data_IF_395663722790
#
_entry.id   IF_395663722790
#
_cell.length_a   1.000
_cell.length_b   1.000
_cell.length_c   1.000
_cell.angle_alpha   90.00
_cell.angle_beta   90.00
_cell.angle_gamma   90.00
#
_symmetry.space_group_name_H-M   'P 1'
#
loop_
_entity.id
_entity.type
_entity.pdbx_description
1 polymer ?
#
# COMPACT_ATOMS: atom_id res chain seq x y z
N UNK A 1 -27.83 -13.15 -6.02
CA UNK A 1 -28.90 -13.22 -5.88
C UNK A 1 -28.91 -13.90 -3.92
N UNK A 2 -29.91 -12.87 -3.88
CA UNK A 2 -30.30 -13.14 -2.41
C UNK A 2 -29.33 -12.65 -0.85
N UNK A 3 -29.35 -11.43 -0.66
CA UNK A 3 -28.58 -10.83 0.45
C UNK A 3 -29.94 -10.28 1.57
N UNK A 4 -30.47 -11.38 2.17
CA UNK A 4 -31.18 -11.22 3.29
C UNK A 4 -31.33 -9.82 3.83
N UNK A 5 -32.15 -9.13 4.11
CA UNK A 5 -32.28 -7.59 4.76
C UNK A 5 -32.61 -8.25 6.33
N UNK A 6 -31.59 -8.15 6.91
CA UNK A 6 -31.91 -8.01 8.51
C UNK A 6 -32.25 -6.33 8.91
N UNK A 7 -33.19 -6.94 9.48
CA UNK A 7 -33.77 -5.64 10.20
C UNK A 7 -33.14 -5.03 11.49
N UNK A 8 -33.15 -3.80 11.86
CA UNK A 8 -31.97 -3.38 13.01
C UNK A 8 -32.30 -3.79 14.05
N UNK A 9 -31.83 -4.49 15.04
CA UNK A 9 -31.16 -4.49 16.25
C UNK A 9 -30.36 -3.31 16.38
N UNK A 10 -30.99 -2.67 17.79
CA UNK A 10 -30.22 -1.10 18.34
C UNK A 10 -29.25 -1.71 18.87
N UNK A 11 -27.98 -2.16 18.30
CA UNK A 11 -26.60 -2.27 18.26
C UNK A 11 -26.09 -0.79 18.03
N UNK A 12 -24.78 -0.25 19.19
CA UNK A 12 -24.23 0.47 18.88
C UNK A 12 -24.01 0.22 17.26
N UNK A 13 -23.83 1.31 16.90
CA UNK A 13 -23.72 1.24 14.67
C UNK A 13 -22.37 1.46 15.14
N UNK A 14 -21.31 0.51 14.97
CA UNK A 14 -19.90 -0.25 14.94
C UNK A 14 -19.61 0.38 13.60
N UNK A 15 -18.70 1.57 13.47
CA UNK A 15 -18.13 2.08 12.06
C UNK A 15 -17.12 0.93 11.92
N UNK A 16 -16.80 0.15 11.12
CA UNK A 16 -16.30 -0.53 10.60
C UNK A 16 -15.26 0.23 9.13
N UNK A 17 -14.15 0.56 9.64
CA UNK A 17 -13.39 1.15 8.69
C UNK A 17 -12.56 -0.02 8.38
N UNK A 18 -12.70 -0.76 6.73
CA UNK A 18 -12.17 -1.80 6.41
C UNK A 18 -11.20 -1.30 6.16
N UNK A 19 -9.61 -1.80 6.24
CA UNK A 19 -8.19 -1.24 6.45
C UNK A 19 -7.61 -1.61 4.52
N UNK A 20 -7.29 0.03 4.12
CA UNK A 20 -7.02 0.29 2.84
C UNK A 20 -5.68 -0.50 2.51
N UNK A 21 -5.23 -0.95 3.35
CA UNK A 21 -3.29 -1.75 2.83
C UNK A 21 -3.89 -2.79 3.32
N UNK A 22 -4.41 -3.97 3.60
CA UNK A 22 -4.80 -4.76 3.60
C UNK A 22 -5.12 -5.41 2.70
N UNK A 23 -6.29 -4.94 1.97
CA UNK A 23 -7.06 -5.08 0.46
C UNK A 23 -5.87 -4.60 -0.45
N UNK A 24 -5.29 -3.75 -0.40
CA UNK A 24 -3.68 -3.64 -1.67
C UNK A 24 -2.51 -4.97 -1.13
N UNK A 25 -1.88 -4.66 -0.32
CA UNK A 25 -0.86 -5.57 0.03
C UNK A 25 -0.91 -6.92 -0.30
N UNK A 26 -1.87 -7.84 -0.89
CA UNK A 26 -1.68 -9.29 -0.87
C UNK A 26 -3.10 -9.93 -1.55
N UNK A 27 -4.40 -8.76 -2.00
CA UNK A 27 -5.38 -9.43 -2.82
C UNK A 27 -5.13 -8.87 -4.13
N UNK A 28 -5.45 -7.62 -4.30
CA UNK A 28 -5.34 -6.98 -5.61
C UNK A 28 -4.02 -7.48 -6.53
N UNK A 29 -3.20 -7.32 -6.11
CA UNK A 29 -1.88 -7.89 -6.61
C UNK A 29 -1.99 -9.33 -6.72
N UNK A 30 -1.88 -10.33 -6.34
CA UNK A 30 -1.85 -11.49 -6.34
C UNK A 30 -2.86 -12.26 -7.59
N UNK A 31 -4.09 -11.74 -7.08
CA UNK A 31 -4.59 -11.65 -8.62
C UNK A 31 -4.74 -11.41 -9.91
N UNK A 32 -3.90 -10.28 -9.86
CA UNK A 32 -3.17 -9.94 -11.05
C UNK A 32 -2.02 -10.70 -11.80
N UNK A 33 -1.25 -11.12 -10.85
CA UNK A 33 -0.40 -12.22 -11.28
C UNK A 33 -0.51 -13.32 -11.49
N UNK A 34 -1.59 -13.95 -10.87
CA UNK A 34 -2.60 -14.94 -11.62
C UNK A 34 -3.08 -15.13 -13.33
N UNK A 35 -3.22 -13.59 -13.64
CA UNK A 35 -3.38 -13.53 -15.36
C UNK A 35 -2.21 -13.56 -15.93
N UNK A 36 -1.08 -13.57 -15.27
CA UNK A 36 0.31 -13.89 -16.30
C UNK A 36 0.78 -15.48 -16.03
N UNK A 37 1.70 -15.94 -17.22
CA UNK A 37 2.20 -17.28 -16.92
C UNK A 37 2.77 -17.53 -15.86
N UNK A 38 2.03 -18.67 -15.39
CA UNK A 38 3.00 -19.28 -14.11
C UNK A 38 4.23 -19.88 -13.96
N UNK A 39 4.93 -19.66 -14.92
CA UNK A 39 6.19 -19.63 -15.70
C UNK A 39 6.90 -18.57 -14.57
N UNK A 40 7.04 -17.34 -14.44
CA UNK A 40 6.90 -16.82 -14.43
C UNK A 40 7.34 -16.58 -12.13
N UNK A 41 5.68 -17.05 -12.09
CA UNK A 41 5.76 -17.54 -10.49
C UNK A 41 6.88 -18.46 -10.32
N UNK A 42 6.72 -19.57 -10.49
CA UNK A 42 7.52 -20.84 -10.72
C UNK A 42 8.74 -20.85 -10.46
N UNK A 43 9.37 -19.89 -11.49
CA UNK A 43 10.88 -19.65 -11.76
C UNK A 43 11.33 -18.74 -10.63
N UNK A 44 10.46 -17.40 -10.30
CA UNK A 44 11.25 -17.07 -9.04
C UNK A 44 10.84 -18.22 -8.16
N UNK A 45 10.04 -19.00 -7.54
CA UNK A 45 10.39 -20.08 -6.72
C UNK A 45 11.43 -21.06 -6.82
N UNK A 46 11.67 -21.16 -7.88
CA UNK A 46 12.41 -22.62 -8.01
C UNK A 46 13.82 -22.06 -7.89
N UNK A 47 14.62 -20.91 -8.54
CA UNK A 47 15.74 -19.99 -8.56
C UNK A 47 15.76 -19.89 -6.68
N UNK A 48 14.79 -19.22 -5.68
CA UNK A 48 14.94 -19.37 -4.58
C UNK A 48 14.96 -20.62 -3.97
N UNK A 49 14.47 -21.45 -3.87
CA UNK A 49 14.52 -22.56 -3.44
C UNK A 49 15.86 -23.75 -3.35
N UNK A 50 16.46 -23.66 -4.87
CA UNK A 50 17.59 -24.07 -5.07
C UNK A 50 18.86 -23.71 -4.45
N UNK A 51 18.81 -22.68 -4.50
CA UNK A 51 19.99 -21.65 -3.58
C UNK A 51 19.44 -21.66 -1.61
N UNK A 52 18.21 -21.62 -1.75
CA UNK A 52 18.05 -21.59 -0.17
C UNK A 52 18.75 -22.74 0.76
N UNK A 53 18.78 -23.98 0.02
CA UNK A 53 19.11 -24.62 1.01
C UNK A 53 20.37 -24.76 0.86
N UNK A 54 21.28 -24.73 -0.09
CA UNK A 54 22.84 -24.70 0.09
C UNK A 54 23.50 -23.69 0.33
N UNK A 55 24.56 -23.82 1.77
CA UNK A 55 25.11 -22.73 1.51
C UNK A 55 26.56 -23.18 0.70
N UNK A 56 26.86 -24.11 0.19
CA UNK A 56 27.81 -24.33 -1.04
C UNK A 56 27.54 -23.50 -2.46
N UNK A 57 26.10 -23.88 -2.67
CA UNK A 57 25.29 -22.76 -3.68
C UNK A 57 25.48 -21.42 -3.80
N UNK A 58 24.95 -20.52 -2.55
CA UNK A 58 25.29 -19.45 -2.44
C UNK A 58 26.66 -19.58 -2.35
N UNK A 59 27.96 -19.68 -1.97
CA UNK A 59 28.75 -19.09 -2.21
C UNK A 59 29.26 -19.22 -3.91
N UNK A 60 29.11 -20.67 -4.39
CA UNK A 60 29.35 -20.83 -5.52
C UNK A 60 28.50 -19.54 -6.28
N UNK A 61 27.54 -19.15 -6.17
CA UNK A 61 26.71 -18.18 -6.85
C UNK A 61 27.48 -16.66 -6.38
N UNK A 62 28.40 -16.26 -5.65
CA UNK A 62 28.93 -15.47 -5.29
C UNK A 62 29.93 -14.68 -6.13
N UNK A 63 30.51 -15.56 -6.85
CA UNK A 63 32.00 -15.82 -8.10
C UNK A 63 31.06 -15.51 -9.33
N UNK A 64 30.07 -15.50 -9.51
CA UNK A 64 29.33 -15.45 -10.45
C UNK A 64 28.86 -13.88 -10.48
N UNK A 65 28.16 -13.75 -9.04
CA UNK A 65 28.11 -12.30 -8.90
C UNK A 65 29.31 -10.88 -9.17
N UNK A 66 29.89 -11.65 -8.75
CA UNK A 66 31.34 -10.77 -8.78
C UNK A 66 32.30 -10.90 -9.93
N UNK A 67 31.70 -12.00 -11.34
CA UNK A 67 32.26 -11.89 -12.48
C UNK A 67 31.72 -11.01 -13.01
N UNK A 68 30.18 -10.52 -13.01
CA UNK A 68 29.48 -10.08 -13.76
C UNK A 68 29.29 -8.36 -13.24
N UNK A 69 29.70 -8.29 -12.41
CA UNK A 69 30.09 -6.66 -11.59
C UNK A 69 28.76 -6.91 -10.96
N UNK A 70 27.80 -7.70 -10.13
CA UNK A 70 26.78 -7.32 -9.82
C UNK A 70 26.86 -6.62 -8.41
N UNK A 71 26.40 -6.34 -7.29
CA UNK A 71 26.46 -6.37 -6.21
C UNK A 71 25.83 -7.99 -5.26
N UNK A 72 27.09 -8.42 -4.20
CA UNK A 72 26.46 -9.99 -4.01
C UNK A 72 25.50 -9.58 -3.13
N UNK A 73 23.81 -10.30 -3.78
CA UNK A 73 23.11 -10.36 -3.34
C UNK A 73 22.26 -11.57 -2.96
N UNK A 74 21.81 -11.93 -1.60
CA UNK A 74 21.03 -13.59 -2.15
C UNK A 74 19.39 -13.26 -2.61
N UNK A 75 19.15 -13.81 -3.15
CA UNK A 75 17.88 -14.16 -3.92
C UNK A 75 16.65 -14.22 -3.19
N UNK A 76 15.60 -13.17 -2.86
CA UNK A 76 14.80 -13.40 -2.33
C UNK A 76 13.57 -14.05 -2.19
N UNK A 77 13.13 -14.73 -1.22
CA UNK A 77 11.76 -15.55 -1.02
C UNK A 77 10.13 -14.97 -1.80
N UNK A 78 9.96 -15.25 -2.71
CA UNK A 78 8.28 -14.64 -2.85
C UNK A 78 7.75 -14.85 -1.74
N UNK A 79 7.25 -14.10 -1.27
CA UNK A 79 5.94 -14.43 0.04
C UNK A 79 4.48 -14.31 -0.80
N UNK A 80 3.78 -15.11 -0.57
CA UNK A 80 2.42 -15.26 -1.22
C UNK A 80 1.53 -14.31 -0.83
N UNK A 81 1.79 -13.30 0.94
CA UNK A 81 1.11 -12.73 1.10
C UNK A 81 1.84 -11.48 1.30
N UNK A 82 2.38 -10.87 1.06
CA UNK A 82 3.33 -9.44 1.02
C UNK A 82 3.97 -8.90 -0.38
N UNK A 83 3.29 -8.04 -0.68
CA UNK A 83 3.44 -7.64 -2.26
C UNK A 83 4.33 -6.73 -1.97
N UNK A 84 4.66 -6.12 -1.39
CA UNK A 84 6.22 -5.34 -0.80
C UNK A 84 7.74 -6.63 -1.99
N UNK A 85 7.32 -7.51 -0.92
CA UNK A 85 8.06 -8.66 -1.81
C UNK A 85 8.08 -9.04 -2.77
N UNK A 86 7.19 -8.96 -3.81
CA UNK A 86 6.91 -9.66 -4.91
C UNK A 86 7.81 -8.66 -5.99
N UNK A 87 7.65 -7.05 -5.95
CA UNK A 87 8.68 -6.25 -6.42
C UNK A 87 9.84 -6.03 -6.15
N UNK A 88 9.90 -6.37 -4.99
CA UNK A 88 11.79 -6.17 -4.57
C UNK A 88 12.34 -7.77 -5.12
N UNK A 89 11.61 -8.61 -5.01
CA UNK A 89 11.99 -10.22 -5.92
C UNK A 89 12.15 -9.95 -6.84
N UNK A 90 11.37 -9.75 -8.17
CA UNK A 90 11.22 -9.35 -9.43
C UNK A 90 12.46 -8.18 -9.71
N UNK A 91 13.09 -7.45 -8.62
CA UNK A 91 14.01 -6.38 -9.02
C UNK A 91 15.32 -7.07 -8.85
N UNK A 92 15.18 -7.76 -7.58
CA UNK A 92 16.81 -8.61 -7.55
C UNK A 92 16.82 -10.21 -8.33
N UNK A 93 15.59 -10.65 -8.82
CA UNK A 93 16.00 -11.43 -9.98
C UNK A 93 16.57 -10.47 -11.30
N UNK A 94 16.04 -9.19 -11.56
CA UNK A 94 16.59 -8.61 -12.69
C UNK A 94 18.42 -8.12 -12.19
N UNK A 95 18.34 -8.12 -11.42
CA UNK A 95 19.92 -7.44 -11.03
C UNK A 95 20.44 -8.63 -11.15
N UNK A 96 20.21 -9.76 -10.28
CA UNK A 96 21.02 -10.74 -10.85
C UNK A 96 20.86 -11.81 -12.05
N UNK A 97 20.33 -11.16 -13.03
CA UNK A 97 19.70 -12.70 -14.17
C UNK A 97 20.59 -12.85 -14.92
N UNK A 98 21.76 -11.94 -15.42
CA UNK A 98 22.97 -12.29 -16.00
C UNK A 98 23.63 -13.60 -15.42
N UNK A 99 24.28 -13.16 -13.70
CA UNK A 99 24.73 -13.68 -12.97
C UNK A 99 23.62 -15.24 -12.91
N UNK A 100 23.07 -15.59 -12.49
CA UNK A 100 22.27 -17.04 -12.85
C UNK A 100 21.56 -17.61 -14.04
N UNK A 101 21.94 -16.85 -15.00
CA UNK A 101 22.21 -17.64 -16.35
C UNK A 101 23.31 -18.45 -16.57
N UNK A 102 24.58 -17.32 -15.97
CA UNK A 102 26.09 -17.94 -16.17
C UNK A 102 25.97 -19.29 -15.09
N UNK A 103 25.65 -18.84 -13.62
CA UNK A 103 25.39 -19.92 -12.57
C UNK A 103 24.55 -21.61 -13.35
N UNK A 104 23.36 -21.20 -13.46
CA UNK A 104 22.62 -22.62 -13.99
C UNK A 104 22.85 -22.84 -15.33
N UNK A 105 23.96 -22.04 -16.14
CA UNK A 105 25.10 -22.86 -17.06
C UNK A 105 25.98 -23.95 -16.74
N UNK A 106 26.85 -23.08 -16.35
CA UNK A 106 27.44 -24.08 -15.36
C UNK A 106 27.17 -25.33 -14.33
N UNK A 107 26.02 -25.19 -13.96
CA UNK A 107 25.15 -25.64 -12.68
C UNK A 107 24.66 -27.41 -14.19
N UNK A 108 24.16 -26.48 -15.42
CA UNK A 108 23.53 -27.57 -16.18
C UNK A 108 24.51 -28.37 -16.87
N UNK A 109 25.81 -27.92 -17.00
CA UNK A 109 26.98 -28.60 -17.79
C UNK A 109 27.66 -29.94 -17.04
N UNK A 110 27.17 -29.74 -15.47
CA UNK A 110 27.54 -30.94 -14.56
C UNK A 110 26.33 -31.70 -14.53
N UNK A 111 25.11 -31.87 -15.43
CA UNK A 111 23.92 -32.75 -15.62
C UNK A 111 23.14 -32.69 -14.42
N UNK A 112 22.30 -31.43 -14.05
CA UNK A 112 22.30 -31.02 -12.64
C UNK A 112 20.37 -30.74 -13.42
N UNK A 113 19.52 -31.95 -13.49
CA UNK A 113 17.90 -31.75 -13.53
C UNK A 113 17.67 -30.71 -13.71
N UNK A 114 17.44 -30.44 -12.50
CA UNK A 114 16.66 -29.35 -11.74
C UNK A 114 16.95 -27.67 -12.45
N UNK A 115 18.80 -28.10 -12.76
CA UNK A 115 19.44 -26.56 -12.94
C UNK A 115 18.82 -26.41 -14.82
N UNK A 116 19.07 -27.54 -15.30
CA UNK A 116 18.64 -27.37 -16.53
C UNK A 116 17.33 -26.62 -16.79
N UNK A 117 16.09 -27.56 -16.31
CA UNK A 117 14.73 -27.13 -16.28
C UNK A 117 14.64 -25.34 -15.64
N UNK A 118 16.06 -24.83 -14.81
CA UNK A 118 15.87 -23.47 -14.55
C UNK A 118 16.45 -22.62 -15.61
N UNK A 119 17.64 -23.14 -16.00
CA UNK A 119 18.47 -22.62 -17.15
C UNK A 119 16.85 -22.18 -18.23
N UNK A 120 16.24 -23.55 -18.90
CA UNK A 120 15.60 -23.32 -19.60
C UNK A 120 14.63 -22.12 -19.49
N UNK A 121 14.42 -21.85 -18.75
CA UNK A 121 13.05 -21.07 -18.12
C UNK A 121 13.72 -19.84 -18.38
N UNK A 122 14.72 -19.40 -17.67
CA UNK A 122 15.86 -18.25 -17.85
C UNK A 122 16.23 -17.50 -19.42
N UNK A 123 16.45 -19.04 -20.05
CA UNK A 123 16.76 -18.29 -21.48
C UNK A 123 15.46 -18.01 -22.60
N UNK A 124 13.61 -18.49 -21.86
CA UNK A 124 12.89 -17.95 -22.39
C UNK A 124 12.74 -15.90 -22.02
N UNK A 125 12.61 -15.77 -23.47
CA UNK A 125 12.92 -14.17 -23.40
C UNK A 125 11.36 -13.84 -23.45
N UNK A 126 9.93 -14.54 -22.87
CA UNK A 126 8.80 -14.92 -22.75
C UNK A 126 8.74 -13.51 -20.91
N UNK A 127 9.63 -14.66 -20.30
CA UNK A 127 9.47 -14.50 -19.00
C UNK A 127 10.34 -13.42 -18.57
N UNK A 128 11.26 -13.42 -19.34
CA UNK A 128 12.52 -12.47 -19.23
C UNK A 128 11.31 -10.59 -19.42
N UNK A 129 10.80 -10.67 -20.35
CA UNK A 129 9.34 -9.57 -20.72
C UNK A 129 8.60 -9.27 -19.34
N UNK A 130 8.01 -10.55 -18.87
CA UNK A 130 7.31 -10.30 -18.02
C UNK A 130 7.76 -9.36 -16.59
N UNK A 131 9.20 -9.84 -16.39
CA UNK A 131 9.59 -9.46 -15.34
C UNK A 131 9.67 -8.05 -15.45
N UNK A 132 10.35 -8.06 -16.56
CA UNK A 132 10.31 -6.12 -17.10
C UNK A 132 9.22 -5.09 -17.06
N UNK A 133 8.28 -5.71 -17.34
CA UNK A 133 6.19 -5.41 -16.85
C UNK A 133 6.02 -5.75 -15.96
N UNK A 134 6.52 -6.43 -14.58
CA UNK A 134 6.11 -6.47 -13.19
C UNK A 134 7.18 -5.41 -12.64
N UNK A 135 8.27 -4.89 -12.80
CA UNK A 135 9.00 -3.81 -12.55
C UNK A 135 8.72 -2.52 -12.47
N UNK A 136 7.99 -2.25 -14.16
CA UNK A 136 6.78 -1.06 -14.49
C UNK A 136 5.84 -0.82 -13.14
N UNK A 137 5.02 -2.34 -12.88
CA UNK A 137 3.50 -1.97 -12.96
C UNK A 137 3.34 -2.08 -11.88
N UNK A 138 4.52 -2.72 -11.10
CA UNK A 138 4.55 -3.12 -9.51
C UNK A 138 4.68 -1.78 -8.45
N UNK A 139 5.60 -0.97 -8.73
CA UNK A 139 5.61 0.13 -8.52
C UNK A 139 4.39 1.21 -7.83
N UNK A 140 3.09 0.89 -8.79
CA UNK A 140 1.91 1.40 -8.71
C UNK A 140 1.26 1.46 -7.67
N UNK A 141 1.47 -0.01 -7.05
CA UNK A 141 0.66 -0.88 -5.61
C UNK A 141 2.08 0.08 -4.90
N UNK A 142 3.32 -0.61 -4.57
CA UNK A 142 3.83 -0.18 -3.40
C UNK A 142 4.29 0.86 -2.93
N UNK A 143 4.01 1.80 -4.12
CA UNK A 143 4.45 3.43 -3.67
C UNK A 143 2.67 3.32 -3.16
N UNK A 144 1.78 3.17 -3.17
CA UNK A 144 0.11 3.30 -2.52
C UNK A 144 0.25 2.59 -1.43
N UNK A 145 0.76 1.61 -1.38
CA UNK A 145 0.97 0.86 0.11
C UNK A 145 1.98 1.38 1.17
N UNK A 146 3.55 1.77 0.17
CA UNK A 146 4.51 2.67 1.34
C UNK A 146 3.70 3.82 2.18
N UNK A 147 2.85 4.44 1.32
CA UNK A 147 2.07 5.51 1.86
C UNK A 147 1.26 5.22 2.80
N UNK A 148 0.20 4.54 2.71
CA UNK A 148 -0.36 3.39 3.63
C UNK A 148 0.07 3.05 4.91
N UNK A 149 1.49 2.88 4.67
CA UNK A 149 2.63 2.20 6.08
C UNK A 149 2.61 3.35 6.79
N UNK A 150 2.70 4.47 6.55
CA UNK A 150 2.95 5.69 7.36
C UNK A 150 2.56 5.74 8.72
N UNK A 151 3.19 6.30 9.88
CA UNK A 151 2.51 6.43 11.15
C UNK A 151 2.25 8.10 11.18
N UNK A 152 1.81 8.70 9.93
CA UNK A 152 1.71 10.08 10.18
C UNK A 152 0.06 9.80 9.45
N UNK A 153 -1.36 10.56 10.20
CA UNK A 153 -2.10 10.50 9.55
C UNK A 153 -1.74 11.31 7.92
N UNK A 154 -2.36 10.15 6.84
CA UNK A 154 -2.64 10.44 5.62
C UNK A 154 -4.05 9.96 4.84
N UNK A 155 -4.84 10.05 5.89
CA UNK A 155 -6.41 9.38 5.82
C UNK A 155 -7.10 10.74 4.59
N UNK A 156 -6.81 11.80 4.38
CA UNK A 156 -7.07 12.52 3.82
C UNK A 156 -6.26 12.57 2.22
N UNK A 157 -5.45 11.84 2.05
CA UNK A 157 -5.17 12.12 0.86
C UNK A 157 -4.70 10.55 -0.17
N UNK A 158 -5.70 9.47 0.72
CA UNK A 158 -6.07 8.80 0.38
C UNK A 158 -7.02 7.83 -0.88
N UNK A 159 -7.87 8.96 -0.78
CA UNK A 159 -8.88 9.11 -2.18
C UNK A 159 -7.74 9.43 -3.22
N UNK A 160 -7.27 10.53 -3.38
CA UNK A 160 -6.23 11.01 -4.29
C UNK A 160 -5.39 10.26 -5.20
N UNK A 161 -4.63 9.40 -3.82
CA UNK A 161 -3.80 8.16 -4.24
C UNK A 161 -4.35 7.28 -5.36
N UNK A 162 -5.22 6.17 -4.14
CA UNK A 162 -6.14 5.49 -5.11
C UNK A 162 -6.95 6.06 -6.33
N UNK A 163 -7.11 7.16 -6.44
CA UNK A 163 -7.77 7.42 -7.89
C UNK A 163 -6.84 7.54 -8.69
N UNK A 164 -5.59 8.37 -8.85
CA UNK A 164 -4.33 8.48 -9.14
C UNK A 164 -3.26 6.83 -9.85
N UNK A 165 -3.42 6.15 -9.12
CA UNK A 165 -2.78 4.21 -8.92
C UNK A 165 -4.00 3.91 -10.17
N UNK A 166 -5.59 4.12 -9.89
CA UNK A 166 -6.31 3.85 -10.73
C UNK A 166 -6.50 4.42 -12.34
N UNK A 167 -6.41 5.66 -12.34
CA UNK A 167 -5.65 6.48 -13.76
C UNK A 167 -4.18 5.36 -14.30
N UNK A 168 -3.30 5.70 -13.41
CA UNK A 168 -1.94 5.23 -14.17
C UNK A 168 -2.32 3.80 -14.80
N UNK A 169 -2.96 2.73 -13.98
CA UNK A 169 -3.46 1.49 -14.50
C UNK A 169 -4.04 1.38 -16.09
N UNK A 170 -5.22 2.03 -15.74
CA UNK A 170 -5.44 2.38 -16.98
C UNK A 170 -5.24 2.72 -18.09
N UNK A 171 -4.19 4.50 -17.73
CA UNK A 171 -3.44 5.02 -18.87
C UNK A 171 -2.73 3.86 -19.69
N UNK A 172 -2.49 2.94 -19.00
CA UNK A 172 -1.41 1.74 -20.00
C UNK A 172 -1.93 1.20 -21.43
N UNK A 173 -3.73 1.32 -21.24
CA UNK A 173 -4.47 0.09 -21.74
C UNK A 173 -5.95 1.19 -22.57
N UNK A 174 -5.83 2.19 -21.95
CA UNK A 174 -7.23 3.02 -22.62
C UNK A 174 -6.83 4.19 -23.18
N UNK A 175 -7.93 4.52 -24.12
CA UNK A 175 -7.58 5.81 -24.96
C UNK A 175 -7.55 7.19 -24.02
N UNK A 176 -6.52 8.03 -24.24
CA UNK A 176 -6.34 9.22 -22.82
C UNK A 176 -7.73 10.15 -23.52
N UNK A 177 -8.39 10.31 -24.79
CA UNK A 177 -9.93 11.01 -24.59
C UNK A 177 -10.87 10.39 -23.86
N UNK A 178 -11.20 9.47 -23.87
CA UNK A 178 -11.71 8.68 -23.14
C UNK A 178 -11.42 8.74 -21.41
N UNK A 179 -10.14 8.36 -21.13
CA UNK A 179 -9.78 8.65 -19.53
C UNK A 179 -10.17 9.74 -19.24
N UNK A 180 -10.11 11.19 -19.98
CA UNK A 180 -10.39 12.58 -18.94
C UNK A 180 -11.77 13.00 -19.12
N UNK A 181 -12.30 12.44 -19.46
CA UNK A 181 -14.41 12.90 -20.10
C UNK A 181 -15.01 12.31 -18.67
N UNK A 182 -15.10 10.66 -18.07
CA UNK A 182 -16.10 10.28 -17.10
C UNK A 182 -14.99 10.29 -15.72
N UNK A 183 -15.71 10.54 -14.40
CA UNK A 183 -15.27 10.28 -13.56
C UNK A 183 -14.74 8.64 -13.24
N UNK A 184 -13.59 8.63 -12.70
CA UNK A 184 -13.13 7.11 -11.97
C UNK A 184 -14.02 6.16 -11.71
N UNK A 185 -14.75 6.63 -11.45
CA UNK A 185 -16.39 5.56 -11.30
C UNK A 185 -16.80 5.34 -11.94
N UNK A 186 -16.87 6.09 -13.10
CA UNK A 186 -18.14 5.30 -14.10
C UNK A 186 -17.17 5.10 -14.95
N UNK A 187 -16.05 4.53 -15.40
CA UNK A 187 -15.20 4.41 -16.34
C UNK A 187 -15.68 2.76 -16.88
N UNK A 188 -15.85 2.55 -17.95
CA UNK A 188 -16.53 1.49 -18.51
C UNK A 188 -15.16 0.22 -18.66
N UNK A 189 -14.88 0.21 -18.33
CA UNK A 189 -13.07 -0.19 -18.07
C UNK A 189 -13.04 -1.73 -18.57
N UNK A 190 -14.51 -2.35 -19.11
CA UNK A 190 -14.16 -3.89 -19.75
C UNK A 190 -14.80 -3.68 -21.06
N UNK A 191 -15.03 -2.47 -21.50
CA UNK A 191 -15.55 -1.91 -22.82
C UNK A 191 -14.33 -2.06 -23.72
N UNK A 192 -13.99 -2.89 -24.79
CA UNK A 192 -13.21 -2.57 -25.97
C UNK A 192 -13.14 -1.66 -26.68
N UNK A 193 -14.43 -0.96 -26.66
CA UNK A 193 -14.30 0.49 -27.74
C UNK A 193 -13.29 1.09 -27.19
N UNK A 194 -12.94 1.32 -25.65
CA UNK A 194 -12.52 2.65 -25.61
C UNK A 194 -10.82 1.89 -25.09
N UNK A 195 -10.29 0.58 -25.47
CA UNK A 195 -9.20 0.00 -25.49
C UNK A 195 -8.01 0.40 -26.48
N UNK A 196 -7.24 0.96 -26.01
CA UNK A 196 -6.13 0.97 -26.88
C UNK A 196 -6.07 -0.05 -27.67
N UNK A 197 -5.60 -0.16 -29.21
CA UNK A 197 -4.48 -1.28 -30.35
C UNK A 197 -3.69 -2.51 -28.75
N UNK A 198 -3.67 -3.23 -29.29
CA UNK A 198 -2.69 -4.09 -28.12
C UNK A 198 -1.23 -3.95 -28.76
N UNK A 199 -1.08 -3.37 -29.69
CA UNK A 199 0.35 -2.98 -30.39
C UNK A 199 1.18 -1.91 -29.92
N UNK A 200 -0.30 -0.61 -29.63
CA UNK A 200 -0.13 1.08 -29.07
C UNK A 200 0.12 0.55 -27.37
N UNK A 201 -0.49 -0.43 -26.70
CA UNK A 201 -0.04 -0.20 -25.16
C UNK A 201 1.42 0.02 -24.81
N UNK A 202 1.23 0.42 -23.61
CA UNK A 202 2.33 0.97 -23.06
C UNK A 202 2.49 0.02 -21.99
N UNK A 203 3.55 -0.52 -21.82
CA UNK A 203 3.88 -2.03 -21.07
C UNK A 203 5.02 -1.74 -20.31
N UNK A 204 5.63 -0.24 -20.19
CA UNK A 204 7.17 0.06 -19.91
C UNK A 204 8.13 0.39 -20.86
N UNK A 205 9.02 1.13 -20.52
CA UNK A 205 10.15 1.42 -21.38
C UNK A 205 10.80 0.62 -21.72
N UNK A 206 11.48 -0.70 -21.04
CA UNK A 206 12.11 -1.72 -21.70
C UNK A 206 11.63 -2.67 -22.55
N UNK A 207 10.56 -2.62 -22.03
CA UNK A 207 9.04 -3.69 -22.92
C UNK A 207 9.28 -3.04 -24.44
N UNK A 208 9.07 -1.38 -24.45
CA UNK A 208 8.81 -0.50 -25.89
C UNK A 208 10.55 -0.29 -26.17
N UNK A 209 11.40 -0.36 -25.74
CA UNK A 209 12.45 -0.48 -26.50
C UNK A 209 12.97 -1.86 -26.58
N UNK A 210 12.49 -3.03 -26.24
CA UNK A 210 12.74 -4.04 -26.71
C UNK A 210 12.21 -4.83 -27.96
N UNK A 211 10.72 -4.24 -28.11
CA UNK A 211 9.80 -4.46 -28.96
C UNK A 211 10.32 -3.77 -30.46
N UNK A 212 10.94 -2.30 -30.02
CA UNK A 212 11.01 -1.17 -31.21
C UNK A 212 12.39 -2.04 -31.76
N UNK A 213 13.33 -2.04 -30.95
CA UNK A 213 14.74 -2.67 -31.75
C UNK A 213 14.79 -4.56 -31.84
N UNK A 214 13.64 -5.07 -31.84
CA UNK A 214 13.53 -6.39 -31.91
C UNK A 214 14.69 -7.15 -31.48
N UNK A 215 14.81 -6.53 -30.26
CA UNK A 215 16.09 -7.50 -29.61
C UNK A 215 14.86 -8.51 -28.38
N UNK A 216 13.89 -8.65 -28.16
CA UNK A 216 13.14 -9.47 -27.95
C UNK A 216 13.23 -11.22 -28.27
N UNK A 217 13.60 -11.46 -29.47
CA UNK A 217 13.38 -13.22 -30.36
C UNK A 217 12.43 -13.61 -29.89
N UNK A 218 11.38 -12.85 -29.66
CA UNK A 218 9.31 -13.64 -30.04
C UNK A 218 9.04 -13.31 -30.82
N UNK A 219 8.19 -14.82 -31.27
CA UNK A 219 7.67 -15.32 -32.65
C UNK A 219 6.37 -14.15 -32.48
N UNK A 220 5.78 -13.50 -33.46
CA UNK A 220 4.49 -12.54 -33.58
C UNK A 220 3.43 -13.03 -32.78
N UNK A 221 3.01 -14.62 -32.44
CA UNK A 221 2.10 -15.23 -31.92
C UNK A 221 2.29 -14.90 -30.24
N UNK A 222 4.02 -14.94 -29.55
CA UNK A 222 3.75 -14.98 -28.26
C UNK A 222 4.09 -13.93 -28.21
N UNK A 223 3.91 -13.01 -28.77
CA UNK A 223 4.24 -11.23 -28.28
C UNK A 223 2.92 -11.00 -28.46
N UNK A 224 2.11 -11.45 -29.40
CA UNK A 224 0.67 -11.00 -29.03
C UNK A 224 -0.08 -11.80 -27.90
N UNK A 225 0.58 -12.99 -27.68
CA UNK A 225 -0.11 -13.26 -26.37
C UNK A 225 0.20 -12.67 -24.93
N UNK A 226 1.67 -12.63 -25.25
CA UNK A 226 2.39 -11.71 -23.64
C UNK A 226 1.36 -10.23 -23.70
N UNK A 227 1.29 -9.40 -24.89
CA UNK A 227 0.33 -8.01 -24.76
C UNK A 227 -1.16 -8.79 -24.06
N UNK A 228 -1.56 -9.96 -24.52
CA UNK A 228 -2.86 -9.99 -24.11
C UNK A 228 -2.86 -10.06 -22.47
N UNK A 229 -1.79 -11.16 -22.37
CA UNK A 229 -1.86 -11.61 -20.71
C UNK A 229 -1.55 -10.04 -20.05
N UNK A 230 -0.75 -9.31 -20.49
CA UNK A 230 -0.11 -7.98 -19.91
C UNK A 230 -1.71 -6.99 -19.61
N UNK A 231 -2.23 -7.23 -20.51
CA UNK A 231 -3.94 -6.40 -20.83
C UNK A 231 -5.01 -7.05 -19.75
N UNK A 232 -4.79 -8.67 -19.42
CA UNK A 232 -5.67 -8.83 -18.52
C UNK A 232 -5.37 -8.56 -17.14
N UNK A 233 -3.84 -8.57 -17.30
CA UNK A 233 -3.09 -8.41 -15.63
C UNK A 233 -3.32 -6.71 -15.18
N UNK A 234 -3.65 -5.74 -15.79
CA UNK A 234 -4.10 -4.52 -16.27
C UNK A 234 -5.78 -4.45 -15.50
N UNK A 235 -6.52 -5.23 -16.51
CA UNK A 235 -7.61 -5.30 -16.41
C UNK A 235 -8.26 -5.78 -15.07
N UNK A 236 -7.32 -6.88 -14.38
CA UNK A 236 -7.68 -7.57 -13.31
C UNK A 236 -7.60 -6.83 -12.10
N UNK A 237 -6.05 -5.74 -12.39
CA UNK A 237 -5.74 -4.62 -10.99
C UNK A 237 -6.52 -3.74 -10.97
N UNK A 238 -6.69 -2.97 -11.87
CA UNK A 238 -8.16 -2.58 -11.98
C UNK A 238 -9.61 -2.79 -11.19
N UNK A 239 -9.89 -3.98 -11.45
CA UNK A 239 -11.06 -4.38 -11.00
C UNK A 239 -10.86 -4.81 -9.48
N UNK A 240 -9.73 -5.40 -9.26
CA UNK A 240 -9.89 -5.85 -7.78
C UNK A 240 -10.01 -5.06 -7.02
N UNK A 241 -9.03 -3.62 -7.69
CA UNK A 241 -8.91 -2.28 -6.75
C UNK A 241 -10.40 -1.32 -6.35
N UNK A 242 -11.19 -1.58 -7.73
CA UNK A 242 -12.44 -1.17 -7.81
C UNK A 242 -13.33 -1.78 -7.11
N UNK A 243 -13.31 -3.21 -6.96
CA UNK A 243 -13.86 -3.94 -6.48
C UNK A 243 -14.41 -3.69 -4.40
N UNK A 244 -13.11 -3.47 -4.74
CA UNK A 244 -12.38 -2.96 -2.97
C UNK A 244 -13.01 -1.79 -2.55
N UNK A 245 -12.98 -0.80 -3.45
CA UNK A 245 -13.16 0.73 -3.47
C UNK A 245 -14.37 0.80 -4.26
N UNK A 246 -15.13 0.16 -3.56
CA UNK A 246 -16.26 -0.03 -4.60
C UNK A 246 -16.52 1.72 -4.72
N UNK A 247 -16.56 2.11 -5.74
CA UNK A 247 -16.87 3.64 -6.18
C UNK A 247 -18.10 4.45 -5.85
N UNK A 248 -19.43 3.60 -5.55
CA UNK A 248 -20.60 3.77 -5.39
C UNK A 248 -20.85 3.39 -4.11
N UNK A 249 -19.94 2.78 -2.57
CA UNK A 249 -20.00 2.65 -1.78
C UNK A 249 -19.62 3.57 -1.03
N UNK A 250 -20.48 4.04 0.19
CA UNK A 250 -20.19 5.19 1.19
C UNK A 250 -19.18 5.29 1.78
N UNK A 251 -18.07 4.36 2.39
CA UNK A 251 -16.81 4.52 2.15
C UNK A 251 -15.89 5.21 1.02
N UNK A 252 -16.13 5.23 -0.07
CA UNK A 252 -15.19 5.78 -1.47
C UNK A 252 -16.30 8.03 -1.10
N UNK A 253 -17.22 7.86 -1.03
CA UNK A 253 -17.80 9.26 -1.05
C UNK A 253 -17.27 9.51 0.82
N UNK A 254 -17.00 9.17 1.81
CA UNK A 254 -16.46 9.57 3.17
C UNK A 254 -15.01 9.49 2.91
N UNK A 255 -13.99 9.06 2.13
CA UNK A 255 -12.53 8.97 2.13
C UNK A 255 -12.53 10.51 1.09
N UNK A 256 -13.64 10.45 -0.23
CA UNK A 256 -13.47 11.88 -1.02
C UNK A 256 -13.67 13.01 -0.22
N UNK A 257 -14.69 13.24 0.83
CA UNK A 257 -14.99 14.20 2.28
C UNK A 257 -13.75 14.65 2.67
N UNK A 258 -13.57 13.16 3.33
CA UNK A 258 -12.18 13.41 4.45
C UNK A 258 -10.76 13.88 3.19
N UNK A 259 -10.80 14.43 1.74
CA UNK A 259 -9.87 15.11 1.62
C UNK A 259 -10.11 16.96 1.71
N UNK A 260 -11.42 16.90 2.15
CA UNK A 260 -12.08 18.40 2.84
C UNK A 260 -10.46 18.64 3.56
N UNK A 261 -10.52 18.14 4.56
CA UNK A 261 -9.23 18.78 5.84
C UNK A 261 -7.95 18.67 5.56
N UNK A 262 -7.83 18.54 4.19
CA UNK A 262 -6.20 18.72 3.97
C UNK A 262 -5.61 20.09 4.08
N UNK A 263 -4.87 20.50 4.54
CA UNK A 263 -4.43 22.20 4.12
C UNK A 263 -4.38 22.82 3.15
N UNK A 264 -4.26 22.13 1.96
CA UNK A 264 -4.45 22.51 0.54
C UNK A 264 -5.59 22.91 0.20
N UNK A 265 -7.13 22.05 0.34
CA UNK A 265 -8.59 22.29 0.52
C UNK A 265 -8.92 23.50 1.36
N UNK A 266 -8.53 23.59 2.76
CA UNK A 266 -9.18 24.71 3.35
C UNK A 266 -8.74 25.85 3.03
N UNK A 267 -7.11 26.26 2.57
CA UNK A 267 -6.69 27.21 2.32
C UNK A 267 -7.65 27.77 0.82
N UNK A 268 -7.87 26.67 0.09
CA UNK A 268 -8.05 26.95 -1.22
C UNK A 268 -9.86 27.68 -1.15
N UNK A 269 -10.40 26.91 -0.23
CA UNK A 269 -11.90 28.08 -0.05
C UNK A 269 -12.79 27.18 -0.66
N UNK A 270 -12.88 26.24 -1.28
CA UNK A 270 -13.62 25.70 -2.39
C UNK A 270 -14.98 24.95 -1.86
N UNK A 271 -14.50 24.68 -0.49
CA UNK A 271 -15.46 24.00 0.15
C UNK A 271 -16.54 24.76 1.34
N UNK A 272 -17.60 24.87 0.72
CA UNK A 272 -18.41 25.74 1.60
C UNK A 272 -19.09 25.20 2.72
N UNK A 273 -18.83 23.95 2.86
CA UNK A 273 -19.60 22.79 3.48
C UNK A 273 -19.20 22.31 4.48
N UNK A 274 -19.02 21.55 5.85
CA UNK A 274 -17.83 20.28 6.24
C UNK A 274 -18.93 19.67 6.91
N UNK A 275 -20.56 20.02 6.69
CA UNK A 275 -21.41 19.22 7.23
C UNK A 275 -21.90 17.86 6.87
N UNK A 276 -21.80 17.95 5.25
CA UNK A 276 -21.48 16.20 4.88
C UNK A 276 -20.73 15.15 5.48
N UNK A 277 -19.60 15.95 5.76
CA UNK A 277 -17.99 15.19 6.71
C UNK A 277 -18.53 14.57 8.05
N UNK A 278 -19.60 15.60 8.30
CA UNK A 278 -20.20 15.68 9.98
C UNK A 278 -21.33 14.42 9.82
N UNK A 279 -22.33 14.74 8.92
CA UNK A 279 -22.91 13.13 8.84
C UNK A 279 -22.47 12.04 8.58
N UNK A 280 -21.41 11.56 8.54
CA UNK A 280 -20.90 10.49 7.91
C UNK A 280 -20.39 9.69 9.42
N UNK A 281 -20.27 10.72 10.51
CA UNK A 281 -19.85 10.29 12.05
C UNK A 281 -20.86 10.36 12.78
N UNK A 282 -21.66 10.19 12.94
CA UNK A 282 -22.63 11.00 14.13
C UNK A 282 -22.46 10.20 15.63
N UNK A 283 -21.32 9.10 15.45
CA UNK A 283 -20.88 9.59 16.67
C UNK A 283 -19.65 9.81 17.29
N UNK A 284 -19.19 10.92 16.57
CA UNK A 284 -18.25 12.14 16.54
C UNK A 284 -19.24 13.39 16.51
N UNK A 285 -19.75 13.50 16.02
CA UNK A 285 -20.77 14.83 16.18
C UNK A 285 -21.94 14.61 16.63
N UNK A 286 -22.78 14.96 17.05
CA UNK A 286 -24.17 14.84 17.11
C UNK A 286 -25.34 16.25 15.99
N UNK A 287 -26.09 15.18 16.16
CA UNK A 287 -26.63 16.43 14.80
C UNK A 287 -27.45 17.55 15.66
N UNK A 288 -27.33 17.84 16.91
CA UNK A 288 -27.26 19.29 17.53
C UNK A 288 -26.47 20.59 17.38
N UNK A 289 -24.78 19.58 16.94
CA UNK A 289 -24.00 20.24 17.05
C UNK A 289 -23.21 20.53 15.57
N UNK A 290 -24.00 19.73 14.58
CA UNK A 290 -23.79 20.29 13.09
C UNK A 290 -23.59 21.59 12.65
N UNK A 291 -24.55 22.10 13.16
CA UNK A 291 -24.47 23.97 12.58
C UNK A 291 -23.37 24.18 13.52
N UNK A 292 -23.47 24.15 14.63
CA UNK A 292 -21.51 24.98 15.41
C UNK A 292 -20.67 24.60 14.01
N UNK A 293 -20.78 23.32 14.25
CA UNK A 293 -19.46 22.61 13.24
C UNK A 293 -19.09 23.67 12.03
N UNK A 294 -20.73 23.63 10.91
CA UNK A 294 -20.58 24.44 9.82
C UNK A 294 -20.14 25.61 10.47
N UNK A 295 -20.82 26.57 11.15
CA UNK A 295 -20.41 27.62 11.52
C UNK A 295 -19.04 28.17 11.98
N UNK A 296 -18.15 27.39 12.66
CA UNK A 296 -16.63 27.50 12.74
C UNK A 296 -16.12 27.01 11.60
N UNK A 297 -16.37 26.26 10.60
CA UNK A 297 -15.71 25.96 9.34
C UNK A 297 -15.73 27.30 8.20
N UNK A 298 -17.32 27.87 8.15
CA UNK A 298 -17.30 28.99 7.61
C UNK A 298 -16.42 30.51 8.22
N UNK A 299 -16.20 30.05 9.30
CA UNK A 299 -15.48 31.29 10.19
C UNK A 299 -14.23 31.21 9.83
N UNK A 300 -13.69 29.92 9.81
CA UNK A 300 -12.30 29.97 9.65
C UNK A 300 -11.93 30.24 7.99
N UNK A 301 -12.72 29.85 6.86
CA UNK A 301 -12.64 30.39 5.20
C UNK A 301 -12.45 31.83 5.60
N UNK A 302 -13.34 32.77 6.58
CA UNK A 302 -13.06 34.21 6.18
C UNK A 302 -11.24 34.66 6.77
N UNK A 303 -10.64 33.68 7.44
CA UNK A 303 -9.20 34.20 8.24
C UNK A 303 -8.55 33.63 6.83
N UNK A 304 -6.84 34.60 6.64
CA UNK A 304 -5.71 34.45 5.85
C UNK A 304 -5.00 33.59 6.46
N UNK A 305 -4.82 31.95 6.23
CA UNK A 305 -3.91 30.79 6.52
C UNK A 305 -3.06 30.31 5.75
N UNK A 306 -2.84 31.09 4.75
CA UNK A 306 -1.75 31.03 3.58
C UNK A 306 -0.70 30.41 3.98
N UNK A 307 0.13 31.09 4.99
CA UNK A 307 1.18 30.83 5.72
C UNK A 307 1.80 29.17 6.17
N UNK A 308 0.47 28.76 6.59
CA UNK A 308 0.07 27.42 7.16
C UNK A 308 0.30 26.06 5.98
N UNK A 309 0.24 26.42 4.07
CA UNK A 309 0.42 25.95 3.63
C UNK A 309 1.13 24.69 3.31
N UNK A 310 2.45 24.71 3.73
CA UNK A 310 3.74 23.82 3.58
C UNK A 310 3.38 23.31 5.00
N UNK A 311 2.97 23.24 6.07
CA UNK A 311 2.63 22.08 6.67
C UNK A 311 2.41 20.99 6.84
N UNK A 312 2.26 20.09 7.61
CA UNK A 312 2.15 18.80 7.71
C UNK A 312 0.29 19.04 8.29
N UNK A 313 -0.63 17.79 8.22
CA UNK A 313 -1.94 17.62 8.24
C UNK A 313 -2.02 18.14 10.42
N UNK A 314 -1.03 17.55 10.94
CA UNK A 314 -1.09 17.30 12.44
C UNK A 314 -0.63 19.15 12.91
N UNK A 315 0.50 19.35 12.33
CA UNK A 315 0.90 20.91 12.69
C UNK A 315 -0.08 21.91 12.32
N UNK A 316 -0.66 21.71 11.16
CA UNK A 316 -1.51 22.80 10.60
C UNK A 316 -3.10 22.69 11.49
N UNK A 317 -3.52 21.79 11.78
CA UNK A 317 -4.55 21.73 12.27
C UNK A 317 -4.28 22.07 14.36
N UNK A 318 -2.94 21.68 14.85
CA UNK A 318 -2.70 22.77 15.68
C UNK A 318 -2.25 23.78 16.29
N UNK A 319 -1.63 24.08 14.80
CA UNK A 319 -1.89 25.75 14.65
C UNK A 319 -3.21 26.84 14.90
N UNK A 320 -4.27 25.91 14.23
CA UNK A 320 -5.76 26.36 13.83
C UNK A 320 -6.62 26.39 15.57
N UNK A 321 -5.91 25.23 16.07
CA UNK A 321 -6.44 24.84 17.62
C UNK A 321 -5.94 25.64 18.69
N UNK A 322 -4.75 26.64 18.34
CA UNK A 322 -4.80 27.34 19.13
C UNK A 322 -4.97 28.79 19.09
N UNK A 323 -5.57 29.13 17.63
CA UNK A 323 -6.52 30.33 17.61
C UNK A 323 -7.62 30.64 18.73
N UNK A 324 -7.03 31.94 19.06
CA UNK A 324 -8.25 32.49 20.33
C UNK A 324 -8.92 33.84 19.94
N UNK A 325 -10.02 33.88 20.01
CA UNK A 325 -11.01 35.22 20.34
C UNK A 325 -10.46 36.09 20.99
N UNK A 326 -11.10 37.26 20.82
CA UNK A 326 -10.54 38.52 21.57
C UNK A 326 -10.71 38.61 23.12
N UNK A 327 -11.83 37.44 23.63
CA UNK A 327 -11.83 36.90 24.94
C UNK A 327 -11.11 35.90 25.41
N UNK A 328 -9.99 35.37 24.93
CA UNK A 328 -9.07 34.41 25.11
C UNK A 328 -9.55 33.04 24.70
N UNK A 329 -10.83 32.63 24.66
CA UNK A 329 -11.81 31.45 24.29
C UNK A 329 -11.23 31.25 22.66
N UNK A 330 -11.42 30.29 22.58
CA UNK A 330 -10.29 29.13 21.40
C UNK A 330 -11.72 29.80 20.52
N UNK A 331 -11.23 29.67 19.35
CA UNK A 331 -12.20 30.35 18.17
C UNK A 331 -13.16 29.18 17.10
N UNK A 332 -12.44 27.93 17.16
CA UNK A 332 -12.46 26.63 16.57
C UNK A 332 -12.81 25.56 17.37
N UNK A 333 -13.63 25.47 18.81
CA UNK A 333 -13.50 24.07 19.79
C UNK A 333 -14.19 22.87 18.84
N UNK A 334 -15.28 22.95 18.52
CA UNK A 334 -15.90 22.25 17.86
C UNK A 334 -15.46 21.26 16.50
N UNK A 335 -14.72 22.22 15.68
CA UNK A 335 -14.16 21.65 14.81
C UNK A 335 -13.07 20.94 14.66
N UNK A 336 -12.24 21.42 15.35
CA UNK A 336 -10.71 21.10 16.18
C UNK A 336 -11.36 19.64 16.20
N UNK A 337 -12.13 19.88 17.46
CA UNK A 337 -12.34 18.26 18.10
C UNK A 337 -12.82 16.96 17.12
N UNK A 338 -13.45 17.69 16.41
CA UNK A 338 -13.82 16.57 15.30
C UNK A 338 -13.10 16.43 14.39
N UNK A 339 -12.01 17.69 13.83
CA UNK A 339 -10.86 17.03 13.61
C UNK A 339 -9.77 16.29 13.86
N UNK A 340 -9.31 16.23 15.20
CA UNK A 340 -8.40 15.37 15.99
C UNK A 340 -9.31 14.13 16.34
N UNK A 341 -10.56 13.70 15.99
CA UNK A 341 -11.03 12.56 16.31
C UNK A 341 -10.88 12.05 14.88
N UNK A 342 -11.13 12.59 13.93
CA UNK A 342 -10.88 12.09 12.61
C UNK A 342 -9.66 11.47 12.16
N UNK A 343 -8.74 12.52 12.58
CA UNK A 343 -7.62 12.31 12.51
C UNK A 343 -6.54 11.00 12.98
N UNK A 344 -7.24 10.43 14.40
CA UNK A 344 -7.31 9.37 15.13
C UNK A 344 -7.55 7.92 14.51
N UNK A 345 -8.77 8.09 13.82
CA UNK A 345 -8.99 7.26 12.93
C UNK A 345 -7.10 6.41 11.91
N UNK A 346 -7.47 4.84 12.39
CA UNK A 346 -6.44 3.91 11.48
C UNK A 346 -6.83 4.29 9.51
N UNK A 347 -5.91 4.73 9.40
CA UNK A 347 -5.91 4.74 7.56
C UNK A 347 -5.42 3.63 6.99
N UNK A 348 -4.56 2.70 7.89
CA UNK A 348 -4.23 1.24 7.61
C UNK A 348 -3.82 0.30 8.77
N UNK A 349 -4.13 -0.96 8.46
CA UNK A 349 -3.55 -2.29 9.02
C UNK A 349 -2.06 -2.26 9.42
N UNK A 350 -1.28 -1.40 8.96
CA UNK A 350 0.19 -1.52 9.29
C UNK A 350 0.62 -1.01 10.65
N UNK A 351 -0.38 0.25 11.51
CA UNK A 351 -0.24 -0.08 12.74
C UNK A 351 -0.37 -1.31 13.48
N UNK A 352 -1.27 -2.15 13.16
CA UNK A 352 -1.19 -3.15 13.70
C UNK A 352 -0.22 -4.28 13.57
N UNK A 353 0.31 -4.62 12.32
CA UNK A 353 1.07 -5.02 11.64
C UNK A 353 2.86 -5.32 12.30
N UNK A 354 2.64 -3.63 12.67
CA UNK A 354 3.89 -3.14 13.30
C UNK A 354 4.08 -3.52 14.73
N UNK A 355 3.00 -3.57 15.19
CA UNK A 355 2.54 -4.28 16.71
C UNK A 355 3.16 -5.64 17.13
N UNK A 356 2.14 -6.55 15.07
CA UNK A 356 2.28 -7.77 15.11
C UNK A 356 4.02 -8.43 15.44
N UNK A 357 4.79 -7.38 14.81
CA UNK A 357 6.35 -7.58 14.43
C UNK A 357 7.26 -7.68 15.63
N UNK A 358 7.01 -6.59 16.44
CA UNK A 358 7.16 -6.45 17.88
C UNK A 358 6.90 -7.33 18.63
N UNK A 359 5.38 -8.05 18.48
CA UNK A 359 5.11 -9.18 19.22
C UNK A 359 5.99 -10.94 18.73
N UNK A 360 5.81 -11.31 17.54
CA UNK A 360 7.10 -12.05 16.98
C UNK A 360 8.73 -11.48 17.50
N UNK A 361 9.01 -10.47 17.14
CA UNK A 361 10.08 -10.73 18.15
C UNK A 361 10.74 -10.98 19.59
N UNK A 362 9.23 -10.46 20.43
CA UNK A 362 9.29 -10.63 21.70
C UNK A 362 9.17 -12.68 22.03
N UNK A 363 8.16 -12.89 21.14
CA UNK A 363 7.85 -14.00 20.64
C UNK A 363 9.06 -14.96 20.16
N UNK A 364 10.32 -15.62 20.67
CA UNK A 364 11.00 -16.28 19.87
C UNK A 364 10.59 -17.82 19.97
N UNK A 365 11.36 -18.52 19.07
CA UNK A 365 10.83 -20.52 19.18
C UNK A 365 11.32 -20.64 20.39
N UNK A 366 12.23 -19.94 21.43
CA UNK A 366 12.81 -20.83 22.30
C UNK A 366 11.82 -19.85 23.74
N UNK A 367 11.69 -18.59 23.59
CA UNK A 367 10.36 -17.91 24.21
C UNK A 367 9.15 -17.95 23.73
N UNK A 368 8.21 -18.58 23.48
CA UNK A 368 6.89 -18.38 22.54
C UNK A 368 5.72 -18.21 23.67
N UNK A 369 5.91 -19.01 25.03
CA UNK A 369 5.32 -19.26 25.76
C UNK A 369 4.97 -17.82 26.93
N UNK A 370 5.00 -16.74 26.48
CA UNK A 370 4.92 -15.49 27.08
C UNK A 370 3.12 -15.11 27.49
N UNK A 371 2.69 -15.03 28.64
CA UNK A 371 1.60 -14.68 29.62
C UNK A 371 1.00 -13.08 28.60
N UNK A 372 -0.29 -13.07 28.41
CA UNK A 372 -1.23 -11.82 27.42
C UNK A 372 -0.51 -10.75 28.67
N UNK A 373 -0.94 -10.68 29.94
CA UNK A 373 0.10 -9.32 30.57
C UNK A 373 1.30 -8.81 30.36
N UNK A 374 2.02 -10.30 30.86
CA UNK A 374 3.38 -10.11 30.05
C UNK A 374 4.10 -8.98 29.35
N UNK A 375 3.17 -9.85 27.58
CA UNK A 375 3.10 -9.42 26.47
C UNK A 375 2.93 -7.46 26.34
N UNK A 376 1.77 -7.95 27.08
CA UNK A 376 1.43 -6.19 27.32
C UNK A 376 2.01 -5.25 27.70
N UNK A 377 2.49 -5.78 28.50
CA UNK A 377 3.46 -5.21 29.71
C UNK A 377 4.71 -4.45 28.78
N UNK A 378 5.21 -5.44 28.58
CA UNK A 378 6.57 -5.21 27.05
C UNK A 378 5.96 -4.68 26.05
N UNK A 379 5.12 -4.32 25.47
CA UNK A 379 4.48 -3.70 24.45
C UNK A 379 4.24 -2.43 24.92
N UNK A 380 3.78 -2.03 26.38
CA UNK A 380 3.87 -0.70 26.37
C UNK A 380 4.83 0.05 26.89
N UNK A 381 5.90 -1.24 27.74
CA UNK A 381 7.20 -0.40 28.11
C UNK A 381 7.98 -0.12 26.79
N UNK A 382 7.41 -0.83 25.69
CA UNK A 382 8.60 -0.19 24.24
C UNK A 382 7.93 0.85 23.62
N UNK A 383 6.60 1.08 23.77
CA UNK A 383 6.04 2.26 23.38
C UNK A 383 6.31 3.21 23.74
N UNK A 384 5.79 3.44 25.48
CA UNK A 384 6.45 4.54 26.14
C UNK A 384 8.17 5.37 25.79
N UNK A 385 9.02 4.18 25.72
CA UNK A 385 10.57 4.66 25.51
C UNK A 385 10.91 4.85 23.90
N UNK A 386 9.73 5.19 22.75
CA UNK A 386 10.04 4.82 21.60
C UNK A 386 10.89 6.09 21.23
N UNK A 387 10.36 6.90 22.23
CA UNK A 387 11.41 8.25 21.97
C UNK A 387 12.38 8.85 23.03
N UNK A 388 12.99 7.61 23.72
CA UNK A 388 13.90 7.72 24.89
C UNK A 388 14.59 6.74 25.02
N UNK A 389 16.08 6.88 24.87
CA UNK A 389 16.63 5.47 25.45
C UNK A 389 17.06 5.35 27.03
N UNK A 390 16.87 3.90 27.24
CA UNK A 390 16.41 3.24 28.51
C UNK A 390 17.58 4.63 30.09
N UNK A 391 18.26 5.17 29.61
CA UNK A 391 19.09 5.75 30.36
C UNK A 391 19.06 7.15 30.76
N UNK A 392 17.77 7.92 30.22
CA UNK A 392 17.32 9.03 29.79
C UNK A 392 15.68 9.09 30.28
N UNK A 393 14.89 7.99 30.07
CA UNK A 393 13.59 8.17 30.77
C UNK A 393 13.73 8.26 32.15
N UNK A 394 13.00 9.09 32.83
CA UNK A 394 12.62 9.90 33.95
C UNK A 394 11.65 9.21 34.90
N UNK A 395 11.54 8.10 35.50
CA UNK A 395 10.50 7.64 35.74
C UNK A 395 9.98 8.54 37.05
N UNK A 396 8.67 8.62 36.60
CA UNK A 396 7.60 9.60 37.64
C UNK A 396 7.21 8.38 38.63
N UNK A 397 7.36 9.35 39.88
CA UNK A 397 7.04 8.33 41.37
C UNK A 397 5.11 7.77 41.16
N UNK A 398 4.57 8.55 40.04
CA UNK A 398 3.30 8.14 40.53
C UNK A 398 3.11 6.57 39.22
N UNK A 399 3.81 6.60 38.42
CA UNK A 399 4.46 5.22 37.88
C UNK A 399 4.72 3.86 38.17
N UNK A 400 5.73 4.09 39.25
CA UNK A 400 6.21 3.17 40.38
C UNK A 400 4.83 2.58 40.94
N UNK A 401 4.67 3.78 41.86
CA UNK A 401 2.65 3.62 42.59
C UNK A 401 2.28 2.74 41.72
N UNK A 402 1.77 2.76 40.06
CA UNK A 402 0.46 2.24 39.56
C UNK A 402 1.47 0.68 39.69
N UNK A 403 2.73 0.34 39.00
CA UNK A 403 3.72 -0.67 38.96
C UNK A 403 3.19 -1.94 40.25
N UNK A 404 2.96 -1.06 41.46
CA UNK A 404 3.43 -1.44 42.61
C UNK A 404 2.14 -2.83 43.26
N UNK A 405 1.18 -2.07 42.73
CA UNK A 405 -0.59 -2.26 43.06
C UNK A 405 -1.19 -3.55 42.66
N UNK A 406 -0.06 -4.26 41.90
CA UNK A 406 -0.51 -5.71 41.92
C UNK A 406 0.50 -6.91 41.98
N UNK A 407 1.71 -6.55 42.88
CA UNK A 407 2.15 -7.41 43.66
C UNK A 407 1.53 -7.94 45.07
N UNK A 408 0.51 -8.21 44.81
CA UNK A 408 -0.03 -8.95 46.17
C UNK A 408 -0.07 -10.64 46.15
N UNK A 409 1.11 -10.72 47.28
CA UNK A 409 1.71 -11.78 47.65
C UNK A 409 0.57 -12.49 47.46
#
# INVERSE_FOLDING_TARGET
MGGEIATPSEGPKQFFFRPVTACIKSLCANYACQKLSELVENLARDVHTYLQYSFKRQTELLEFQEFVNVKPHKILQPSQTRWLSLHQVVVRLLEQYNALVLYFTDQASKNIEKAQSILYRLNDPSVKLYYHFLDFVLPFFTKLNLEMQSESTKIHTLHGKIKNVLRSLLDCCIKKEYLEKPPIEDIQYKNPRFFLPIEEMYLGAYVVGSVTNKTHNLNAEELQNFRTRCLDFLIESYAQIYKRFNAKSTSMKILKDLSIISPEQVISKKHNTIASLGMHFPNLVLANQLNELDREWRQLRNIDINDLKNLNISEFWSKISEMKCGDESFMFPTLCEFIFNIMCLPHSSATVERTFSTINLNKTKIRNKLSTETLSGILHTKTLMKNENCFNFNIDEDLVKKLNYKIKT
#
